data_IF_111114951417
#
_entry.id   IF_111114951417
#
_cell.length_a   1.000
_cell.length_b   1.000
_cell.length_c   1.000
_cell.angle_alpha   90.00
_cell.angle_beta   90.00
_cell.angle_gamma   90.00
#
_symmetry.space_group_name_H-M   'P 1'
#
loop_
_entity.id
_entity.type
_entity.pdbx_description
1 polymer ?
#
# COMPACT_ATOMS: atom_id res chain seq x y z
N UNK A 1 39.78 5.05 75.00
CA UNK A 1 39.94 5.20 73.26
C UNK A 1 39.81 4.27 72.49
N UNK A 2 38.36 4.70 72.11
CA UNK A 2 37.85 3.69 71.03
C UNK A 2 37.82 3.89 69.64
N UNK A 3 38.82 3.45 68.97
CA UNK A 3 38.37 3.68 67.15
C UNK A 3 37.34 3.15 66.51
N UNK A 4 36.54 3.81 65.95
CA UNK A 4 35.17 3.76 65.48
C UNK A 4 35.80 3.36 63.93
N UNK A 5 35.19 2.59 62.95
CA UNK A 5 36.00 1.95 61.92
C UNK A 5 34.21 2.25 61.60
N UNK A 6 34.50 3.23 60.30
CA UNK A 6 33.51 3.38 59.37
C UNK A 6 33.96 2.53 58.03
N UNK A 7 33.00 1.24 57.89
CA UNK A 7 32.88 0.39 56.40
C UNK A 7 32.05 1.24 55.45
N UNK A 8 32.80 2.17 54.30
CA UNK A 8 31.80 2.38 53.73
C UNK A 8 31.41 1.32 52.36
N UNK A 9 30.21 1.25 52.19
CA UNK A 9 29.67 -0.15 50.81
C UNK A 9 29.63 0.74 49.63
N UNK A 10 30.31 0.59 48.92
CA UNK A 10 30.08 1.14 47.44
C UNK A 10 29.35 0.20 47.06
N UNK A 11 27.88 0.66 46.64
CA UNK A 11 26.64 0.14 46.04
C UNK A 11 27.47 0.16 44.13
N UNK A 12 27.53 -0.80 43.41
CA UNK A 12 27.73 -0.37 42.31
C UNK A 12 26.50 -1.09 41.14
N UNK A 13 25.71 0.21 41.53
CA UNK A 13 24.63 0.09 40.30
C UNK A 13 24.69 0.01 39.14
N UNK A 14 24.24 -1.28 38.81
CA UNK A 14 24.37 -1.73 37.61
C UNK A 14 23.55 -1.29 36.80
N UNK A 15 23.98 -0.07 35.77
CA UNK A 15 22.83 0.96 34.57
C UNK A 15 22.25 -0.68 33.52
N UNK A 16 21.76 -0.91 33.55
CA UNK A 16 21.15 -1.52 32.74
C UNK A 16 20.49 -0.56 31.19
N UNK A 17 21.42 -0.56 30.37
CA UNK A 17 21.41 0.47 29.51
C UNK A 17 19.77 -0.21 28.67
N UNK A 18 18.99 0.26 28.85
CA UNK A 18 17.47 0.02 27.99
C UNK A 18 17.96 0.34 26.60
N UNK A 19 18.00 -0.15 25.61
CA UNK A 19 18.64 -0.05 23.99
C UNK A 19 17.43 1.11 24.08
N UNK A 20 17.41 2.03 23.49
CA UNK A 20 16.31 2.89 23.10
C UNK A 20 16.17 2.67 21.82
N UNK A 21 14.69 2.40 21.19
CA UNK A 21 14.58 1.69 19.60
C UNK A 21 15.63 3.43 19.02
N UNK A 22 16.06 2.77 17.89
CA UNK A 22 16.56 3.63 17.24
C UNK A 22 15.57 4.30 16.19
N UNK A 23 14.91 5.31 17.04
CA UNK A 23 14.00 6.39 15.35
C UNK A 23 14.94 6.80 14.53
N UNK A 24 14.71 6.28 13.08
CA UNK A 24 15.46 6.85 12.27
C UNK A 24 14.55 8.81 12.23
N UNK A 25 15.86 9.24 12.17
CA UNK A 25 15.53 10.66 12.31
C UNK A 25 15.65 11.17 11.05
N UNK A 26 15.20 10.66 10.42
CA UNK A 26 14.72 11.51 8.82
C UNK A 26 14.85 13.43 9.01
N UNK A 27 15.99 13.42 8.25
CA UNK A 27 16.02 14.93 8.37
C UNK A 27 14.93 15.97 7.86
N UNK A 28 14.68 16.47 9.29
CA UNK A 28 13.76 17.17 8.97
C UNK A 28 12.92 18.00 7.73
N UNK A 29 12.29 18.33 7.10
CA UNK A 29 11.87 19.06 5.82
C UNK A 29 11.42 20.33 6.13
N UNK A 30 12.22 21.88 5.74
CA UNK A 30 11.16 22.99 6.22
C UNK A 30 9.65 22.79 6.00
N UNK A 31 9.10 23.27 6.40
CA UNK A 31 7.60 23.37 5.95
C UNK A 31 6.80 23.76 5.01
N UNK A 32 8.06 24.67 4.35
CA UNK A 32 7.69 25.25 2.84
C UNK A 32 8.53 24.24 1.89
N UNK A 33 9.43 23.47 2.03
CA UNK A 33 10.02 22.86 1.21
C UNK A 33 9.29 22.22 -0.02
N UNK A 34 9.70 22.67 -1.16
CA UNK A 34 9.04 22.11 -2.75
C UNK A 34 10.10 21.68 -3.54
N UNK A 35 9.26 20.46 -4.28
CA UNK A 35 10.25 19.42 -5.35
C UNK A 35 11.64 20.91 -5.71
N UNK A 36 12.68 20.21 -6.53
CA UNK A 36 14.04 20.68 -6.91
C UNK A 36 14.47 20.21 -8.04
N UNK A 37 14.75 21.16 -9.14
CA UNK A 37 15.36 20.78 -10.29
C UNK A 37 14.48 19.90 -11.28
N UNK A 38 13.37 20.67 -11.66
CA UNK A 38 12.54 20.05 -12.27
C UNK A 38 12.85 20.24 -13.52
N UNK A 39 13.28 19.35 -14.73
CA UNK A 39 14.08 19.31 -16.05
C UNK A 39 12.72 18.36 -16.75
N UNK A 40 12.01 19.60 -17.81
CA UNK A 40 10.76 18.55 -18.99
C UNK A 40 11.57 17.76 -19.57
N UNK A 41 11.16 16.82 -19.77
CA UNK A 41 11.98 15.65 -20.59
C UNK A 41 10.68 15.48 -21.78
N UNK A 42 9.40 15.28 -21.57
CA UNK A 42 8.26 15.48 -22.88
C UNK A 42 7.34 16.48 -22.70
N UNK A 43 6.76 16.55 -23.41
CA UNK A 43 5.28 17.53 -23.08
C UNK A 43 5.53 18.92 -23.15
N UNK A 44 4.53 19.67 -23.34
CA UNK A 44 4.54 21.21 -22.92
C UNK A 44 4.35 21.37 -21.53
N UNK A 45 5.22 21.90 -21.22
CA UNK A 45 5.01 21.90 -19.32
C UNK A 45 5.84 23.34 -18.80
N UNK A 46 4.94 24.20 -17.92
CA UNK A 46 5.74 25.06 -17.23
C UNK A 46 5.84 25.00 -15.66
N UNK A 47 6.42 24.91 -15.37
CA UNK A 47 6.72 25.20 -13.57
C UNK A 47 6.98 26.32 -13.18
N UNK A 48 6.33 26.67 -11.90
CA UNK A 48 6.29 28.10 -11.66
C UNK A 48 6.37 28.06 -9.96
N UNK A 49 6.81 29.01 -9.42
CA UNK A 49 6.93 29.06 -8.07
C UNK A 49 6.05 30.31 -7.13
N UNK A 50 4.84 30.85 -7.55
CA UNK A 50 4.23 32.16 -7.31
C UNK A 50 4.11 32.77 -6.08
N UNK A 51 4.43 32.08 -4.96
CA UNK A 51 4.42 32.17 -3.24
C UNK A 51 5.43 31.45 -2.92
N UNK A 52 5.87 31.53 -1.43
CA UNK A 52 6.93 30.50 -0.78
C UNK A 52 5.76 29.48 -0.35
N UNK A 53 6.67 28.53 -0.68
CA UNK A 53 5.72 26.37 -0.38
C UNK A 53 4.64 26.33 -1.41
N UNK A 54 4.79 27.22 -2.41
CA UNK A 54 3.46 26.91 -3.99
C UNK A 54 4.53 26.56 -5.15
N UNK A 55 3.59 25.81 -5.71
CA UNK A 55 4.33 25.31 -6.83
C UNK A 55 3.34 25.10 -7.83
N UNK A 56 3.25 25.39 -9.17
CA UNK A 56 2.02 25.09 -10.18
C UNK A 56 3.39 24.48 -11.29
N UNK A 57 2.44 23.16 -11.54
CA UNK A 57 3.14 22.70 -12.85
C UNK A 57 1.52 22.58 -13.95
N UNK A 58 2.35 23.37 -15.00
CA UNK A 58 0.93 23.79 -16.14
C UNK A 58 1.54 23.37 -17.04
N UNK A 59 0.79 22.25 -17.52
CA UNK A 59 0.25 20.64 -18.32
C UNK A 59 -0.59 21.48 -19.31
N UNK A 60 0.05 21.96 -21.21
CA UNK A 60 -0.69 21.80 -21.32
C UNK A 60 -1.24 20.74 -22.99
N UNK A 61 -0.09 19.46 -22.79
CA UNK A 61 -0.16 18.39 -23.55
C UNK A 61 -0.77 17.17 -22.82
N UNK A 62 -1.36 16.54 -23.45
CA UNK A 62 -2.18 15.08 -23.06
C UNK A 62 -0.91 14.25 -21.88
N UNK A 63 0.16 13.98 -22.20
CA UNK A 63 1.26 13.68 -21.61
C UNK A 63 2.68 14.28 -21.32
N UNK A 64 2.66 14.02 -19.79
CA UNK A 64 3.81 14.89 -20.04
C UNK A 64 4.80 14.25 -18.90
N UNK A 65 6.25 14.52 -18.94
CA UNK A 65 7.40 13.72 -18.19
C UNK A 65 8.26 14.61 -17.51
N UNK A 66 8.41 14.58 -16.18
CA UNK A 66 9.82 15.84 -15.32
C UNK A 66 10.59 14.67 -14.65
N UNK A 67 11.91 15.27 -15.02
CA UNK A 67 12.78 14.51 -13.77
C UNK A 67 13.11 15.91 -12.82
N UNK A 68 12.77 14.88 -11.86
CA UNK A 68 13.15 16.54 -10.41
C UNK A 68 14.55 15.53 -9.91
N UNK A 69 15.12 16.48 -9.24
CA UNK A 69 16.17 16.49 -8.73
C UNK A 69 15.73 15.54 -7.21
N UNK A 70 15.12 16.47 -6.51
CA UNK A 70 14.47 15.82 -5.33
C UNK A 70 12.72 16.15 -5.60
N UNK A 71 11.78 15.56 -4.81
CA UNK A 71 10.77 15.48 -4.56
C UNK A 71 10.44 15.51 -3.04
N UNK A 72 10.26 16.65 -2.54
CA UNK A 72 9.88 16.90 -1.29
C UNK A 72 8.71 17.82 -1.06
N UNK A 73 7.70 17.83 -0.12
CA UNK A 73 6.70 18.89 0.14
C UNK A 73 6.66 18.60 1.75
N UNK A 74 6.58 20.08 1.93
CA UNK A 74 6.50 20.68 3.32
C UNK A 74 5.62 20.56 3.95
N UNK A 75 5.13 20.51 5.21
CA UNK A 75 4.08 20.47 6.21
C UNK A 75 2.91 21.83 5.59
N UNK A 76 3.80 23.11 5.05
CA UNK A 76 2.97 23.96 4.25
C UNK A 76 3.08 24.75 2.74
N UNK A 77 3.41 23.53 2.63
CA UNK A 77 3.74 23.73 1.22
C UNK A 77 2.30 22.58 0.00
N UNK A 78 2.48 23.31 -1.06
CA UNK A 78 1.85 22.67 -2.07
C UNK A 78 2.14 22.68 -3.58
N UNK A 79 1.55 21.60 -4.17
CA UNK A 79 2.16 21.45 -5.42
C UNK A 79 1.16 21.27 -6.44
N UNK A 80 0.68 21.89 -7.59
CA UNK A 80 -0.80 21.63 -8.13
C UNK A 80 -0.18 21.33 -9.64
N UNK A 81 -0.52 20.40 -9.93
CA UNK A 81 -0.50 19.96 -11.50
C UNK A 81 -1.97 19.94 -11.94
N UNK A 82 -1.68 21.18 -12.72
CA UNK A 82 -2.60 21.71 -13.66
C UNK A 82 -2.74 20.94 -15.07
N UNK A 83 -3.07 20.30 -15.67
CA UNK A 83 -3.66 19.27 -16.76
C UNK A 83 -4.86 19.36 -17.46
N UNK A 84 -4.56 19.05 -18.83
CA UNK A 84 -5.78 19.78 -20.28
C UNK A 84 -7.50 19.11 -19.93
N UNK A 85 -7.33 17.53 -19.11
CA UNK A 85 -7.80 16.93 -19.12
C UNK A 85 -7.88 16.05 -17.91
N UNK A 86 -9.12 15.40 -17.02
CA UNK A 86 -8.95 14.17 -15.92
C UNK A 86 -8.13 12.91 -17.10
N UNK A 87 -8.04 12.82 -18.59
CA UNK A 87 -7.83 11.70 -18.83
C UNK A 87 -6.32 12.32 -19.21
N UNK A 88 -5.44 12.89 -19.33
CA UNK A 88 -3.70 13.41 -19.43
C UNK A 88 -3.35 13.41 -18.08
N UNK A 89 -2.27 12.71 -18.28
CA UNK A 89 -1.13 12.23 -17.36
C UNK A 89 0.45 13.16 -17.45
N UNK A 90 0.92 13.06 -16.28
CA UNK A 90 1.95 13.29 -15.46
C UNK A 90 2.69 12.53 -14.86
N UNK A 91 4.40 12.30 -15.62
CA UNK A 91 4.87 11.17 -14.98
C UNK A 91 6.45 11.88 -14.26
N UNK A 92 6.17 11.57 -13.09
CA UNK A 92 7.47 12.65 -12.27
C UNK A 92 8.38 11.63 -11.72
N UNK A 93 9.82 11.32 -12.07
CA UNK A 93 10.76 10.73 -11.98
C UNK A 93 11.54 11.45 -11.18
N UNK A 94 12.02 11.10 -9.89
CA UNK A 94 12.86 11.80 -8.90
C UNK A 94 13.95 10.68 -9.07
N UNK A 95 15.37 11.34 -8.94
CA UNK A 95 15.91 10.95 -9.08
C UNK A 95 17.69 10.84 -7.35
N UNK A 96 16.69 11.47 -7.01
CA UNK A 96 17.74 11.39 -5.52
C UNK A 96 16.94 11.63 -4.26
N UNK A 97 17.33 10.47 -3.38
CA UNK A 97 17.00 10.78 -1.79
C UNK A 97 14.73 10.85 -1.88
N UNK A 98 14.64 10.07 -0.77
CA UNK A 98 13.49 9.49 -0.34
C UNK A 98 12.80 10.66 -0.40
N UNK A 99 11.18 10.75 -1.35
CA UNK A 99 10.33 11.49 -1.49
C UNK A 99 10.03 11.81 0.34
N UNK A 100 9.56 12.83 0.79
CA UNK A 100 9.09 12.85 1.92
C UNK A 100 7.75 14.35 1.73
N UNK A 101 6.93 13.60 2.14
CA UNK A 101 5.57 14.41 1.62
C UNK A 101 4.90 14.73 2.73
N UNK A 102 4.52 15.88 3.47
CA UNK A 102 3.95 16.67 4.61
C UNK A 102 3.00 17.37 4.26
N UNK A 103 2.55 17.87 3.24
CA UNK A 103 1.97 19.05 2.16
C UNK A 103 1.04 18.15 1.52
N UNK A 104 0.42 19.39 0.42
CA UNK A 104 -0.37 18.76 -0.11
C UNK A 104 -0.02 19.07 -1.75
N UNK A 105 -0.66 17.39 -2.67
CA UNK A 105 -0.42 17.35 -3.58
C UNK A 105 -1.77 17.43 -4.42
N UNK A 106 -2.07 18.14 -5.61
CA UNK A 106 -3.28 18.06 -6.08
C UNK A 106 -3.11 17.87 -7.79
N UNK A 107 -3.75 17.23 -8.58
CA UNK A 107 -3.80 16.82 -9.99
C UNK A 107 -4.88 17.11 -10.61
N UNK A 108 -5.62 17.50 -11.39
CA UNK A 108 -7.10 17.02 -11.77
C UNK A 108 -6.55 16.03 -13.26
N UNK A 109 -5.74 15.86 -13.27
CA UNK A 109 -5.13 14.27 -13.94
C UNK A 109 -4.66 13.53 -13.21
N UNK A 110 -3.90 11.98 -14.27
CA UNK A 110 -3.06 11.20 -13.02
C UNK A 110 -1.87 11.83 -13.44
N UNK A 111 -2.03 11.19 -11.57
CA UNK A 111 -0.19 11.74 -11.69
C UNK A 111 0.26 10.03 -11.00
N UNK A 112 1.18 10.26 -11.59
CA UNK A 112 2.54 8.96 -11.38
C UNK A 112 3.72 9.69 -10.96
N UNK A 113 4.33 9.62 -9.73
CA UNK A 113 5.38 9.84 -8.80
C UNK A 113 6.13 8.28 -8.92
N UNK A 114 7.31 8.67 -9.31
CA UNK A 114 8.50 7.52 -9.37
C UNK A 114 9.33 7.87 -9.14
N UNK A 115 9.85 7.10 -7.32
CA UNK A 115 11.10 7.48 -6.49
C UNK A 115 11.77 6.14 -6.14
N UNK A 116 13.01 5.65 -7.12
CA UNK A 116 13.44 4.21 -6.74
C UNK A 116 14.02 4.31 -5.71
N UNK A 117 14.35 5.69 -4.69
CA UNK A 117 14.53 5.70 -2.68
C UNK A 117 13.81 5.61 -1.75
N UNK A 118 12.70 5.80 -2.29
CA UNK A 118 11.55 5.41 -1.33
C UNK A 118 10.45 6.92 -1.10
N UNK A 119 9.19 6.17 -0.99
CA UNK A 119 8.16 7.51 -0.87
C UNK A 119 7.44 7.33 0.67
N UNK A 120 7.51 8.77 1.52
CA UNK A 120 6.80 8.72 2.33
C UNK A 120 5.33 9.46 2.61
N UNK A 121 5.00 9.54 2.98
CA UNK A 121 3.79 10.57 3.35
C UNK A 121 3.70 10.84 4.86
N UNK A 122 3.53 12.16 5.17
CA UNK A 122 3.42 12.24 6.82
C UNK A 122 2.30 11.89 6.98
N UNK A 123 1.61 12.51 8.24
CA UNK A 123 -0.12 12.32 8.45
C UNK A 123 -0.78 13.76 8.39
N UNK A 124 -0.10 14.80 7.96
CA UNK A 124 -0.47 16.08 7.56
C UNK A 124 -0.59 16.19 6.25
N UNK A 125 -0.19 14.59 5.40
CA UNK A 125 -0.41 14.97 4.39
C UNK A 125 -1.74 15.28 3.25
N UNK A 126 -2.02 15.49 2.13
CA UNK A 126 -3.12 15.41 1.53
C UNK A 126 -2.61 14.92 -0.34
N UNK A 127 -2.94 14.04 -1.06
CA UNK A 127 -2.87 13.63 -2.19
C UNK A 127 -4.10 13.53 -2.85
N UNK A 128 -4.41 14.73 -3.93
CA UNK A 128 -5.63 14.40 -4.44
C UNK A 128 -5.49 14.43 -6.02
N UNK A 129 -5.46 13.59 -6.31
CA UNK A 129 -5.48 13.14 -7.97
C UNK A 129 -7.09 12.42 -8.58
N UNK A 130 -7.01 12.54 -10.07
CA UNK A 130 -7.90 11.63 -10.77
C UNK A 130 -7.42 10.75 -10.89
N UNK A 131 -6.50 10.21 -10.56
CA UNK A 131 -5.44 9.00 -10.84
C UNK A 131 -4.17 9.73 -10.15
N UNK A 132 -4.28 8.31 -8.89
CA UNK A 132 -2.76 8.72 -8.07
C UNK A 132 -2.23 7.38 -8.55
N UNK A 133 -0.53 7.32 -8.76
CA UNK A 133 0.02 5.83 -8.72
C UNK A 133 1.41 6.42 -8.12
N UNK A 134 1.94 5.97 -6.86
CA UNK A 134 2.85 6.16 -6.70
C UNK A 134 3.75 4.69 -6.17
N UNK A 135 5.09 4.62 -6.98
CA UNK A 135 5.88 3.80 -6.90
C UNK A 135 7.37 3.87 -6.91
N UNK A 136 8.00 2.85 -6.56
CA UNK A 136 9.34 2.72 -6.20
C UNK A 136 10.09 2.07 -7.59
N UNK A 137 9.36 1.25 -8.48
CA UNK A 137 9.48 0.78 -9.45
C UNK A 137 9.82 1.57 -9.94
N UNK A 138 10.44 1.36 -11.36
CA UNK A 138 10.70 2.28 -12.17
C UNK A 138 9.90 1.85 -13.92
N UNK A 139 9.40 3.23 -14.67
CA UNK A 139 8.98 3.16 -15.80
C UNK A 139 9.64 4.00 -16.88
N UNK A 140 10.16 3.06 -18.10
CA UNK A 140 10.52 3.46 -19.62
C UNK A 140 9.81 4.57 -19.51
N UNK A 141 10.62 6.27 -20.18
CA UNK A 141 9.78 7.26 -20.59
C UNK A 141 8.58 6.61 -21.98
N UNK A 142 9.18 5.43 -22.82
CA UNK A 142 8.76 4.96 -24.01
C UNK A 142 7.42 4.39 -23.29
N UNK A 143 7.39 3.40 -22.50
CA UNK A 143 6.34 2.68 -21.86
C UNK A 143 5.28 3.60 -21.15
N UNK A 144 5.70 5.06 -20.73
CA UNK A 144 4.23 5.99 -20.29
C UNK A 144 4.12 6.25 -21.35
N UNK A 145 4.88 6.90 -22.79
CA UNK A 145 4.23 8.26 -23.38
C UNK A 145 3.09 6.32 -24.88
N UNK A 146 3.40 5.27 -24.59
CA UNK A 146 2.63 3.93 -25.14
C UNK A 146 1.26 3.73 -24.15
N UNK A 147 1.17 4.10 -22.83
CA UNK A 147 0.46 3.62 -21.82
C UNK A 147 0.36 2.16 -21.52
N UNK A 148 1.72 2.05 -21.34
CA UNK A 148 1.92 0.61 -21.26
C UNK A 148 2.78 0.82 -19.79
N UNK A 149 1.87 0.43 -18.59
CA UNK A 149 1.80 1.07 -17.35
C UNK A 149 3.01 -0.22 -16.92
N UNK A 150 4.06 -0.85 -17.31
CA UNK A 150 4.94 -1.63 -16.65
C UNK A 150 6.03 -1.00 -15.89
N UNK A 151 6.50 -1.52 -14.58
CA UNK A 151 6.98 -0.99 -13.90
C UNK A 151 8.05 -2.35 -13.24
N UNK A 152 9.63 -1.57 -13.26
CA UNK A 152 10.32 -2.91 -13.02
C UNK A 152 11.07 -2.32 -12.25
N UNK A 153 12.05 -3.28 -10.87
CA UNK A 153 12.98 -2.71 -9.80
C UNK A 153 13.81 -3.57 -9.80
N UNK A 154 14.93 -3.66 -9.35
CA UNK A 154 16.16 -4.19 -9.24
C UNK A 154 16.66 -4.05 -7.66
N UNK A 155 15.92 -3.11 -6.73
CA UNK A 155 16.59 -2.00 -5.62
C UNK A 155 15.40 -2.68 -4.49
N UNK A 156 15.79 -2.77 -3.60
CA UNK A 156 14.53 -2.85 -2.16
C UNK A 156 14.56 -1.62 -2.05
N UNK A 157 13.28 -1.47 -1.93
CA UNK A 157 12.69 0.18 -1.56
C UNK A 157 11.09 0.09 -0.56
N UNK A 158 10.82 0.81 -0.45
CA UNK A 158 9.43 0.89 0.51
C UNK A 158 8.66 2.47 -0.05
N UNK A 159 7.58 1.93 -0.10
CA UNK A 159 6.22 3.53 0.12
C UNK A 159 5.60 3.29 1.40
N UNK A 160 5.49 3.66 2.61
CA UNK A 160 4.99 4.46 4.08
C UNK A 160 3.91 5.60 3.36
N UNK A 161 2.24 4.95 3.65
CA UNK A 161 1.76 6.38 3.64
C UNK A 161 1.18 6.25 5.00
N UNK A 162 1.22 7.80 5.95
CA UNK A 162 0.33 7.85 6.89
C UNK A 162 -0.87 9.33 6.97
N UNK A 163 -0.64 10.33 5.90
CA UNK A 163 -1.99 10.68 5.18
C UNK A 163 -3.40 10.49 4.44
N UNK A 164 -3.43 11.26 3.77
CA UNK A 164 -4.70 11.03 2.71
C UNK A 164 -4.39 10.96 1.28
N UNK A 165 -4.78 10.09 0.95
CA UNK A 165 -4.98 9.70 -0.86
C UNK A 165 -6.12 9.73 -1.26
N UNK A 166 -6.46 10.42 -2.10
CA UNK A 166 -7.96 10.39 -2.91
C UNK A 166 -7.97 10.53 -4.37
N UNK A 167 -9.14 9.74 -4.86
CA UNK A 167 -8.93 9.96 -6.48
C UNK A 167 -10.03 9.24 -6.62
N UNK A 168 -10.39 9.22 -8.20
CA UNK A 168 -10.65 7.73 -8.61
C UNK A 168 -9.97 6.96 -8.85
N UNK A 169 -8.74 6.22 -8.16
CA UNK A 169 -7.58 5.46 -8.21
C UNK A 169 -6.67 5.83 -8.16
N UNK A 170 -6.28 4.67 -7.10
CA UNK A 170 -5.04 4.59 -6.25
C UNK A 170 -4.28 3.68 -6.28
N UNK A 171 -2.98 3.47 -7.12
CA UNK A 171 -2.19 2.45 -7.32
C UNK A 171 -0.85 2.98 -6.42
N UNK A 172 -0.36 1.88 -5.42
CA UNK A 172 0.64 1.67 -4.58
C UNK A 172 1.79 0.51 -4.94
N UNK A 173 2.75 1.26 -5.27
CA UNK A 173 3.40 -0.14 -6.21
C UNK A 173 4.92 0.04 -5.32
N UNK A 174 5.90 -1.14 -4.90
CA UNK A 174 7.12 -1.12 -4.50
C UNK A 174 7.14 -2.25 -4.20
N UNK A 175 8.41 -3.03 -3.50
CA UNK A 175 8.75 -4.30 -3.09
C UNK A 175 8.15 -4.08 -1.77
N UNK A 176 7.90 -3.38 -0.56
CA UNK A 176 7.67 -2.58 0.40
C UNK A 176 6.67 -1.51 0.73
N UNK A 177 5.25 -2.03 1.05
CA UNK A 177 4.16 -1.26 1.36
C UNK A 177 3.57 -1.50 2.48
N UNK A 178 3.53 0.08 3.11
CA UNK A 178 3.05 0.27 4.53
C UNK A 178 1.84 1.25 4.37
N UNK A 179 0.60 0.82 4.54
CA UNK A 179 -0.12 2.14 4.84
C UNK A 179 -0.72 1.99 6.20
N UNK A 180 -0.45 3.51 6.49
CA UNK A 180 -1.14 3.57 8.38
C UNK A 180 -1.90 4.77 7.57
N UNK A 181 -2.42 5.33 6.69
CA UNK A 181 -3.08 6.52 6.15
C UNK A 181 -4.65 6.11 5.76
N UNK A 182 -5.54 7.25 4.93
CA UNK A 182 -6.65 7.00 4.47
C UNK A 182 -6.33 7.08 2.82
N UNK A 183 -6.96 6.05 2.57
CA UNK A 183 -6.44 5.81 1.09
C UNK A 183 -8.50 5.77 0.17
N UNK A 184 -8.80 6.93 0.03
CA UNK A 184 -10.23 7.00 -0.69
C UNK A 184 -10.19 7.55 -1.83
N UNK A 185 -11.00 6.17 -2.67
CA UNK A 185 -11.13 5.82 -4.17
C UNK A 185 -12.82 5.98 -4.24
N UNK A 186 -13.00 6.36 -5.73
CA UNK A 186 -14.55 5.65 -6.26
C UNK A 186 -14.38 4.63 -6.63
N UNK A 187 -13.36 3.60 -7.52
CA UNK A 187 -13.45 2.48 -8.35
C UNK A 187 -12.29 1.69 -8.37
N UNK A 188 -10.97 2.09 -7.57
CA UNK A 188 -10.05 0.65 -7.24
C UNK A 188 -9.18 1.68 -6.77
N UNK A 189 -8.87 1.03 -5.97
CA UNK A 189 -7.23 1.30 -4.70
C UNK A 189 -6.73 -0.61 -5.60
N UNK A 190 -5.02 -0.02 -5.70
CA UNK A 190 -4.32 -1.48 -5.95
C UNK A 190 -3.14 -1.02 -4.42
N UNK A 191 -2.88 -2.42 -3.87
CA UNK A 191 -1.50 -2.18 -3.23
C UNK A 191 -0.91 -3.08 -4.02
N UNK A 192 0.19 -3.47 -5.10
CA UNK A 192 1.18 -4.22 -5.60
C UNK A 192 2.50 -3.91 -5.12
N UNK A 193 2.93 -5.37 -4.39
CA UNK A 193 4.15 -5.54 -4.28
C UNK A 193 5.08 -6.39 -4.70
N UNK A 194 5.83 -6.05 -4.92
CA UNK A 194 6.54 -6.87 -6.31
C UNK A 194 7.78 -5.95 -6.97
N UNK A 195 8.76 -7.06 -7.52
CA UNK A 195 10.02 -6.14 -8.18
C UNK A 195 9.56 -6.15 -9.93
N UNK A 196 8.23 -6.45 -10.18
CA UNK A 196 7.76 -6.78 -11.85
C UNK A 196 6.82 -6.45 -11.55
N UNK A 197 5.70 -5.44 -12.09
CA UNK A 197 4.19 -5.00 -11.49
C UNK A 197 4.18 -4.52 -13.21
N UNK A 198 3.01 -5.03 -13.79
CA UNK A 198 2.08 -4.54 -14.56
C UNK A 198 0.64 -3.82 -14.15
N UNK A 199 0.36 -2.61 -14.16
CA UNK A 199 -1.26 -2.21 -14.49
C UNK A 199 -1.74 -2.13 -15.58
N UNK A 200 -2.99 -2.02 -15.64
CA UNK A 200 -3.82 -1.98 -16.81
C UNK A 200 -4.79 -1.02 -16.25
N UNK A 201 -5.43 0.07 -16.49
CA UNK A 201 -6.00 0.80 -16.92
C UNK A 201 -7.62 1.38 -17.81
N UNK A 202 -8.63 0.65 -17.11
CA UNK A 202 -9.31 0.80 -18.35
C UNK A 202 -9.83 2.48 -18.56
N UNK A 203 -11.09 2.56 -19.36
CA UNK A 203 -11.58 3.76 -19.34
C UNK A 203 -12.25 4.21 -18.95
N UNK A 204 -12.68 3.04 -17.99
CA UNK A 204 -13.58 3.74 -16.96
C UNK A 204 -13.15 3.66 -15.54
N UNK A 205 -11.55 4.18 -15.55
CA UNK A 205 -10.49 3.83 -14.60
C UNK A 205 -10.62 2.73 -13.64
N UNK A 206 -11.07 1.65 -14.26
CA UNK A 206 -11.13 0.06 -13.68
C UNK A 206 -9.45 -0.23 -13.60
N UNK A 207 -8.63 -0.44 -12.60
CA UNK A 207 -7.41 -0.63 -12.19
C UNK A 207 -7.49 -2.14 -12.18
N UNK A 208 -6.39 -3.29 -12.81
CA UNK A 208 -6.29 -4.00 -12.88
C UNK A 208 -4.40 -4.40 -12.46
N UNK A 209 -4.03 -5.63 -11.69
CA UNK A 209 -3.11 -5.87 -11.57
C UNK A 209 -2.32 -6.98 -11.73
N UNK A 210 -1.20 -6.78 -12.04
CA UNK A 210 -0.53 -8.31 -12.49
C UNK A 210 1.23 -7.91 -11.82
N UNK A 211 1.28 -9.06 -10.81
CA UNK A 211 2.87 -8.88 -10.06
C UNK A 211 3.45 -10.42 -10.34
N UNK A 212 4.41 -10.29 -10.93
CA UNK A 212 5.14 -11.38 -11.29
C UNK A 212 6.17 -11.68 -9.92
N UNK A 213 6.23 -13.62 -9.82
CA UNK A 213 7.31 -13.87 -8.83
C UNK A 213 8.58 -12.89 -8.60
N UNK A 214 8.48 -12.34 -7.36
CA UNK A 214 9.58 -11.21 -7.17
C UNK A 214 10.48 -11.78 -6.90
N UNK A 215 11.58 -11.49 -7.16
CA UNK A 215 13.15 -11.81 -6.61
C UNK A 215 13.72 -10.56 -5.33
N UNK A 216 12.56 -10.10 -4.86
CA UNK A 216 13.33 -9.54 -3.93
C UNK A 216 12.07 -9.57 -2.94
N UNK A 217 12.31 -8.85 -1.27
CA UNK A 217 11.51 -9.96 -0.64
C UNK A 217 10.27 -8.93 -0.55
N UNK A 218 9.32 -8.86 -0.11
CA UNK A 218 7.87 -8.71 -0.86
C UNK A 218 6.84 -8.52 0.47
N UNK A 219 6.27 -7.19 0.75
CA UNK A 219 5.48 -7.18 2.16
C UNK A 219 4.28 -6.06 1.81
N UNK A 220 3.09 -6.27 2.48
CA UNK A 220 2.15 -5.71 2.26
C UNK A 220 1.59 -5.39 3.52
N UNK A 221 1.58 -4.31 4.27
CA UNK A 221 1.05 -4.11 5.44
C UNK A 221 -0.47 -3.00 5.72
N UNK A 222 -1.39 -3.19 5.93
CA UNK A 222 -2.30 -2.44 5.93
C UNK A 222 -2.87 -1.76 7.58
N UNK A 223 -2.51 -0.95 7.89
CA UNK A 223 -2.71 -0.57 9.50
C UNK A 223 -3.55 0.42 9.45
N UNK A 224 -4.23 1.05 8.24
CA UNK A 224 -4.94 2.30 7.75
C UNK A 224 -6.18 1.78 7.27
N UNK A 225 -6.78 2.86 6.73
CA UNK A 225 -7.92 2.63 6.08
C UNK A 225 -8.16 3.15 4.72
N UNK A 226 -8.67 1.93 4.11
CA UNK A 226 -8.72 1.64 2.62
C UNK A 226 -10.61 2.06 2.17
N UNK A 227 -10.83 2.89 1.23
CA UNK A 227 -12.20 2.82 1.01
C UNK A 227 -12.60 2.83 -0.69
N UNK A 228 -13.17 2.42 -1.18
CA UNK A 228 -13.47 2.36 -2.28
C UNK A 228 -15.06 2.02 -2.15
N UNK A 229 -15.64 3.42 -2.95
CA UNK A 229 -16.98 3.80 -2.85
C UNK A 229 -17.42 2.10 -3.80
N UNK A 230 -17.48 2.39 -4.91
CA UNK A 230 -18.49 1.36 -6.21
C UNK A 230 -17.57 0.04 -6.73
N UNK A 231 -16.49 0.07 -6.28
CA UNK A 231 -15.35 -0.96 -7.09
C UNK A 231 -14.32 -1.71 -6.04
N UNK A 232 -13.24 -1.78 -6.41
CA UNK A 232 -12.16 -3.25 -5.92
C UNK A 232 -11.49 -2.29 -5.38
N UNK A 233 -10.88 -3.14 -4.40
CA UNK A 233 -9.79 -3.63 -3.38
C UNK A 233 -8.82 -4.11 -3.65
N UNK A 234 -7.52 -3.95 -4.27
CA UNK A 234 -6.65 -5.20 -4.24
C UNK A 234 -5.45 -5.47 -3.69
N UNK A 235 -5.35 -5.83 -2.76
CA UNK A 235 -3.61 -6.57 -2.24
C UNK A 235 -3.20 -7.13 -2.75
N UNK A 236 -2.36 -7.21 -3.46
CA UNK A 236 -1.12 -8.35 -4.45
C UNK A 236 -0.36 -8.01 -4.53
N UNK A 237 0.67 -9.51 -3.98
CA UNK A 237 1.99 -9.82 -3.82
C UNK A 237 2.24 -11.48 -4.22
N UNK A 238 3.39 -11.35 -5.25
CA UNK A 238 3.88 -13.03 -4.97
C UNK A 238 5.59 -12.75 -4.50
N UNK A 239 6.19 -14.17 -4.70
CA UNK A 239 7.65 -14.46 -4.65
C UNK A 239 7.97 -15.64 -5.20
N UNK A 240 9.47 -15.63 -5.62
CA UNK A 240 10.09 -16.49 -5.85
C UNK A 240 10.27 -17.50 -5.32
N UNK A 241 10.65 -18.39 -5.30
CA UNK A 241 11.20 -19.72 -4.36
C UNK A 241 12.23 -19.32 -3.49
N UNK A 242 13.25 -18.66 -4.71
CA UNK A 242 14.78 -18.28 -3.83
C UNK A 242 14.64 -17.53 -2.64
N UNK A 243 13.81 -16.33 -2.71
CA UNK A 243 13.47 -15.15 -1.84
C UNK A 243 12.79 -16.18 -0.56
N UNK A 244 12.12 -17.30 -0.68
CA UNK A 244 11.20 -17.85 0.41
C UNK A 244 12.58 -18.44 1.00
N UNK A 245 13.35 -19.70 0.86
CA UNK A 245 14.36 -20.69 0.78
C UNK A 245 15.11 -19.32 1.80
N UNK A 246 15.73 -18.20 1.65
CA UNK A 246 16.81 -16.96 1.97
C UNK A 246 15.99 -16.72 3.32
N UNK A 247 14.73 -16.35 3.24
CA UNK A 247 14.25 -15.87 4.48
C UNK A 247 14.25 -16.66 5.92
N UNK A 248 13.55 -17.97 5.20
CA UNK A 248 13.37 -19.36 5.94
C UNK A 248 15.01 -19.88 6.33
N UNK A 249 15.86 -19.27 5.80
CA UNK A 249 16.94 -19.88 6.38
C UNK A 249 17.70 -19.42 7.21
N UNK A 250 17.12 -18.26 7.57
CA UNK A 250 17.24 -16.65 8.41
C UNK A 250 16.81 -17.27 10.01
N UNK A 251 17.91 -17.61 11.15
CA UNK A 251 17.67 -18.04 12.25
C UNK A 251 16.69 -17.87 13.47
N UNK A 252 16.51 -16.43 13.09
CA UNK A 252 15.58 -15.92 13.79
C UNK A 252 14.23 -15.49 13.34
N UNK A 253 13.72 -16.13 11.84
CA UNK A 253 12.55 -15.40 11.53
C UNK A 253 11.51 -15.92 11.91
N UNK A 254 11.32 -16.85 12.57
CA UNK A 254 9.90 -16.61 13.38
C UNK A 254 9.87 -15.59 14.61
N UNK A 255 10.96 -15.42 15.44
CA UNK A 255 11.30 -14.56 16.48
C UNK A 255 11.32 -12.98 15.88
N UNK A 256 11.35 -12.55 14.57
CA UNK A 256 11.53 -11.57 13.87
C UNK A 256 9.95 -11.55 13.26
N UNK A 257 8.97 -12.67 13.25
CA UNK A 257 7.51 -12.33 12.82
C UNK A 257 7.88 -12.04 11.37
N UNK A 258 8.52 -12.85 10.46
CA UNK A 258 8.95 -13.26 9.03
C UNK A 258 8.50 -14.03 8.48
N UNK A 259 7.86 -14.75 9.18
CA UNK A 259 7.36 -16.50 8.70
C UNK A 259 6.31 -16.72 9.45
N UNK A 260 5.12 -17.47 9.29
CA UNK A 260 3.93 -18.09 9.98
C UNK A 260 4.61 -19.15 11.35
N UNK A 261 3.65 -19.85 11.94
CA UNK A 261 4.18 -21.40 12.60
C UNK A 261 4.44 -22.17 11.98
N UNK A 262 3.80 -22.52 10.34
CA UNK A 262 4.05 -23.06 9.79
C UNK A 262 5.71 -22.96 8.91
N UNK A 263 6.02 -21.56 9.20
CA UNK A 263 7.66 -21.70 8.20
C UNK A 263 7.11 -20.72 7.08
N UNK A 264 5.70 -20.27 6.50
CA UNK A 264 5.15 -19.91 5.28
C UNK A 264 5.59 -18.16 5.71
N UNK A 265 6.50 -17.58 4.34
CA UNK A 265 6.69 -16.11 4.65
C UNK A 265 5.37 -15.32 4.46
N UNK A 266 5.61 -14.36 5.69
CA UNK A 266 4.15 -13.52 5.52
C UNK A 266 4.37 -12.18 4.44
N UNK A 267 3.44 -11.91 3.76
CA UNK A 267 3.41 -11.44 2.46
C UNK A 267 2.63 -10.23 2.54
N UNK A 268 0.98 -10.62 3.19
CA UNK A 268 0.11 -9.66 3.39
C UNK A 268 -0.12 -9.80 4.73
N UNK A 269 -0.38 -8.65 5.48
CA UNK A 269 -0.75 -8.03 6.87
C UNK A 269 -2.07 -7.01 6.64
N UNK A 270 -3.64 -7.41 7.17
CA UNK A 270 -4.40 -6.46 7.50
C UNK A 270 -4.85 -6.25 8.77
N UNK A 271 -4.36 -5.22 9.48
CA UNK A 271 -5.03 -5.15 10.50
C UNK A 271 -5.85 -3.43 10.53
N UNK A 272 -6.08 -3.10 9.94
CA UNK A 272 -6.81 -1.74 9.52
C UNK A 272 -7.88 -2.73 9.05
N UNK A 273 -8.87 -0.94 8.42
CA UNK A 273 -9.94 -1.27 7.92
C UNK A 273 -10.04 -1.55 5.82
N UNK A 274 -10.68 -2.10 5.36
CA UNK A 274 -10.74 -1.92 3.88
C UNK A 274 -12.17 -2.17 3.47
N UNK A 275 -12.62 -1.02 3.04
CA UNK A 275 -13.94 -1.15 2.79
C UNK A 275 -14.73 -1.09 1.33
N UNK A 276 -14.43 -1.91 0.55
CA UNK A 276 -15.21 -2.47 -1.23
C UNK A 276 -16.26 -3.00 -1.75
N UNK A 277 -16.97 -2.40 -2.49
CA UNK A 277 -17.85 -3.66 -3.13
C UNK A 277 -16.92 -5.53 -3.39
N UNK A 278 -15.87 -4.96 -4.36
CA UNK A 278 -14.80 -6.35 -4.13
C UNK A 278 -13.78 -6.07 -3.34
N UNK A 279 -13.38 -7.15 -2.60
CA UNK A 279 -11.82 -7.04 -1.99
C UNK A 279 -11.03 -8.54 -2.72
N UNK A 280 -10.08 -8.14 -3.02
CA UNK A 280 -9.23 -8.93 -3.36
C UNK A 280 -7.75 -8.90 -2.66
N UNK A 281 -7.25 -10.33 -1.83
CA UNK A 281 -6.00 -10.33 -1.06
C UNK A 281 -5.68 -11.26 -1.82
N UNK A 282 -4.26 -11.38 -2.42
CA UNK A 282 -3.78 -12.27 -3.07
C UNK A 282 -1.93 -12.21 -2.53
N UNK A 283 -1.69 -13.58 -1.67
CA UNK A 283 -0.15 -13.47 -1.04
C UNK A 283 0.17 -14.49 -1.88
N UNK A 284 -0.32 -14.60 -3.18
CA UNK A 284 0.80 -15.78 -3.86
C UNK A 284 0.83 -17.43 -3.36
N UNK A 285 1.23 -18.20 -4.52
CA UNK A 285 1.28 -19.59 -3.67
C UNK A 285 2.10 -20.16 -2.67
N UNK A 286 3.79 -19.33 -2.37
CA UNK A 286 4.03 -19.40 -1.17
C UNK A 286 3.96 -18.14 -0.20
N UNK A 287 3.35 -17.50 -0.11
CA UNK A 287 3.61 -16.51 1.17
C UNK A 287 2.03 -17.10 1.87
N UNK A 288 1.92 -16.01 3.26
CA UNK A 288 0.76 -16.19 3.95
C UNK A 288 0.02 -14.45 3.85
N UNK A 289 -1.25 -14.69 4.10
CA UNK A 289 -2.09 -13.79 4.77
C UNK A 289 -2.44 -13.87 6.03
N UNK A 290 -2.50 -12.45 6.65
CA UNK A 290 -2.30 -12.43 8.18
C UNK A 290 -3.66 -11.28 8.20
N UNK A 291 -4.68 -11.51 8.70
CA UNK A 291 -6.25 -11.06 8.65
C UNK A 291 -6.96 -10.20 9.90
N UNK A 292 -6.35 -9.71 10.35
CA UNK A 292 -7.32 -9.01 11.75
C UNK A 292 -7.56 -8.00 12.23
N UNK A 293 -8.06 -7.21 11.32
CA UNK A 293 -8.62 -6.18 11.03
C UNK A 293 -9.95 -6.27 10.36
N UNK A 294 -10.53 -5.42 9.81
CA UNK A 294 -11.96 -5.68 8.99
C UNK A 294 -11.73 -5.21 7.50
N UNK A 295 -12.58 -5.92 7.27
CA UNK A 295 -13.01 -6.45 5.94
C UNK A 295 -14.33 -6.09 5.08
N UNK A 296 -15.07 -5.20 4.71
CA UNK A 296 -16.33 -5.03 4.54
C UNK A 296 -16.88 -4.78 2.94
N UNK A 297 -18.01 -6.16 2.51
CA UNK A 297 -18.34 -5.66 1.69
C UNK A 297 -19.56 -5.46 1.19
N UNK A 298 -20.19 -4.64 2.43
CA UNK A 298 -21.79 -4.54 2.57
C UNK A 298 -22.05 -3.42 1.71
N UNK A 299 -23.72 -3.59 0.90
CA UNK A 299 -24.73 -3.01 0.63
C UNK A 299 -25.46 -2.62 1.24
N UNK A 300 -25.92 -1.69 1.54
CA UNK A 300 -27.35 -0.87 1.69
C UNK A 300 -28.39 -1.15 1.28
N UNK A 301 -28.03 -1.18 -0.37
CA UNK A 301 -28.86 -0.70 -1.40
C UNK A 301 -29.43 -2.19 -2.22
N UNK A 302 -28.11 -3.13 -2.45
CA UNK A 302 -28.00 -4.21 -3.48
C UNK A 302 -27.47 -5.41 -2.52
N UNK A 303 -27.40 -6.48 -3.24
CA UNK A 303 -26.74 -7.94 -2.63
C UNK A 303 -25.23 -6.93 -1.91
N UNK A 304 -24.62 -7.66 -0.87
CA UNK A 304 -23.36 -7.69 -0.92
C UNK A 304 -22.72 -8.37 -1.65
N UNK A 305 -21.49 -7.50 -1.60
CA UNK A 305 -20.18 -8.17 -2.84
C UNK A 305 -19.10 -9.14 -2.60
N UNK A 306 -18.18 -8.99 -2.78
CA UNK A 306 -17.08 -10.21 -2.96
C UNK A 306 -16.11 -9.56 -2.12
N UNK A 307 -15.69 -11.03 -1.07
CA UNK A 307 -14.49 -10.89 -0.47
C UNK A 307 -13.65 -12.00 -0.98
N UNK A 308 -12.39 -12.16 -1.76
CA UNK A 308 -11.53 -12.91 -1.80
C UNK A 308 -10.24 -12.80 -1.50
N UNK A 309 -9.63 -13.96 -0.42
CA UNK A 309 -8.55 -14.09 0.31
C UNK A 309 -7.70 -15.17 -0.05
N UNK A 310 -6.73 -14.93 -0.60
CA UNK A 310 -5.94 -15.77 -1.25
C UNK A 310 -4.55 -16.17 -0.57
N UNK A 311 -3.54 -17.37 -0.41
CA UNK A 311 -2.39 -17.49 -0.11
C UNK A 311 -2.17 -18.72 -0.04
N UNK A 312 -1.08 -19.31 0.04
CA UNK A 312 -0.56 -20.71 0.92
C UNK A 312 -0.98 -21.03 1.92
N UNK A 313 -0.70 -19.94 3.11
CA UNK A 313 -1.05 -20.20 4.48
C UNK A 313 -2.26 -18.78 4.73
N UNK A 314 -3.55 -19.08 5.33
CA UNK A 314 -3.87 -18.21 5.91
C UNK A 314 -4.16 -18.26 7.34
N UNK A 315 -3.92 -16.98 8.21
CA UNK A 315 -4.40 -16.65 9.44
C UNK A 315 -5.88 -15.45 9.44
N UNK A 316 -6.88 -15.80 10.12
CA UNK A 316 -7.84 -14.75 10.48
C UNK A 316 -8.11 -14.89 11.81
N UNK A 317 -7.50 -13.74 12.41
CA UNK A 317 -7.46 -13.91 14.23
C UNK A 317 -8.46 -12.53 14.41
N UNK A 318 -9.26 -12.61 15.67
CA UNK A 318 -10.20 -11.41 15.47
C UNK A 318 -10.80 -10.29 14.83
N UNK A 319 -10.78 -11.37 13.68
CA UNK A 319 -11.32 -10.16 12.25
C UNK A 319 -12.71 -10.49 12.40
N UNK A 320 -13.11 -9.14 11.54
CA UNK A 320 -14.84 -8.78 11.10
C UNK A 320 -14.60 -8.79 9.70
N UNK A 321 -15.23 -9.78 9.04
CA UNK A 321 -15.04 -10.20 7.44
C UNK A 321 -16.67 -10.16 7.59
N UNK A 322 -17.41 -9.30 6.18
CA UNK A 322 -19.01 -9.23 6.18
C UNK A 322 -19.23 -8.44 4.80
N UNK A 323 -19.70 -9.56 4.02
CA UNK A 323 -20.53 -9.26 2.85
C UNK A 323 -21.65 -8.68 2.26
N UNK A 324 -22.64 -8.29 3.49
CA UNK A 324 -24.13 -8.42 3.88
C UNK A 324 -24.80 -7.75 3.22
N UNK A 325 -25.74 -7.90 2.09
CA UNK A 325 -26.41 -7.12 1.42
C UNK A 325 -28.21 -6.79 2.08
N UNK A 326 -28.77 -5.49 1.30
CA UNK A 326 -30.02 -5.47 1.42
C UNK A 326 -30.87 -6.41 1.30
N UNK A 327 -30.65 -7.01 -0.46
CA UNK A 327 -31.87 -7.45 -1.10
C UNK A 327 -30.85 -9.13 -1.38
N UNK A 328 -30.08 -9.42 -0.72
CA UNK A 328 -29.33 -10.49 -0.75
C UNK A 328 -27.97 -10.33 -0.10
N UNK A 329 -27.47 -11.53 0.28
CA UNK A 329 -26.47 -12.01 0.94
C UNK A 329 -24.81 -11.76 -0.13
N UNK A 330 -23.45 -11.50 -0.18
CA UNK A 330 -22.21 -11.15 -0.88
C UNK A 330 -21.97 -12.44 -0.91
N UNK A 331 -20.57 -12.64 -1.39
CA UNK A 331 -19.46 -13.88 -1.31
C UNK A 331 -18.08 -13.59 -0.34
N UNK A 332 -17.84 -14.11 0.44
CA UNK A 332 -16.89 -14.52 1.37
C UNK A 332 -16.25 -16.02 0.67
N UNK A 333 -14.89 -15.83 0.40
CA UNK A 333 -13.84 -17.20 -0.35
C UNK A 333 -12.34 -16.98 0.50
N UNK A 334 -12.20 -17.53 1.51
CA UNK A 334 -11.28 -17.83 2.49
C UNK A 334 -10.43 -19.06 1.91
N UNK A 335 -9.38 -18.88 1.05
CA UNK A 335 -8.68 -20.48 1.33
C UNK A 335 -8.87 -20.92 -0.13
N UNK A 336 -9.82 -20.67 -1.02
CA UNK A 336 -10.22 -21.13 -2.11
C UNK A 336 -11.73 -21.25 -2.45
N UNK A 337 -12.25 -21.72 -3.39
CA UNK A 337 -13.98 -22.06 -4.05
C UNK A 337 -14.38 -22.81 -3.17
N UNK A 338 -15.65 -23.30 -4.00
CA UNK A 338 -16.43 -24.66 -2.98
C UNK A 338 -15.53 -25.51 -3.97
N UNK A 339 -15.67 -26.31 -2.72
CA UNK A 339 -15.15 -28.13 -2.56
C UNK A 339 -13.92 -27.90 -3.92
N UNK A 340 -12.80 -27.10 -3.85
CA UNK A 340 -11.47 -26.40 -4.66
C UNK A 340 -11.78 -26.93 -5.96
N UNK A 341 -13.13 -26.01 -6.46
CA UNK A 341 -13.57 -25.55 -7.96
C UNK A 341 -12.79 -24.37 -8.26
N UNK A 342 -12.86 -23.76 -9.34
CA UNK A 342 -12.75 -22.65 -10.33
C UNK A 342 -11.25 -22.23 -10.03
N UNK A 343 -10.73 -21.36 -10.59
CA UNK A 343 -9.23 -21.23 -10.53
C UNK A 343 -8.82 -19.89 -9.21
N UNK A 344 -9.46 -20.34 -8.23
CA UNK A 344 -9.03 -19.60 -7.35
C UNK A 344 -7.84 -20.47 -6.68
N UNK A 345 -6.53 -19.69 -5.81
CA UNK A 345 -5.57 -20.58 -5.55
C UNK A 345 -6.25 -21.25 -3.92
N UNK A 346 -6.13 -22.09 -3.65
CA UNK A 346 -6.36 -23.16 -2.63
C UNK A 346 -5.47 -22.86 -1.53
N UNK A 347 -5.61 -22.57 -0.36
CA UNK A 347 -4.72 -22.69 0.89
C UNK A 347 -4.50 -24.07 0.94
N UNK A 348 -3.31 -24.03 1.65
CA UNK A 348 -2.36 -25.62 2.00
C UNK A 348 -3.08 -25.53 3.49
N UNK A 349 -2.99 -24.77 4.28
CA UNK A 349 -3.49 -23.94 5.77
C UNK A 349 -4.50 -23.04 5.83
N UNK A 350 -5.53 -23.12 6.47
CA UNK A 350 -6.08 -22.05 6.69
C UNK A 350 -6.38 -22.17 8.53
N UNK A 351 -6.45 -21.13 9.03
CA UNK A 351 -7.10 -20.94 10.32
C UNK A 351 -7.60 -19.73 10.45
N UNK A 352 -9.03 -20.17 11.16
CA UNK A 352 -9.87 -18.82 11.49
C UNK A 352 -10.44 -19.24 13.11
N UNK A 353 -9.85 -18.33 13.87
CA UNK A 353 -10.22 -18.41 15.32
C UNK A 353 -11.44 -17.60 15.97
N UNK A 354 -12.02 -18.48 16.84
CA UNK A 354 -13.14 -18.05 17.27
C UNK A 354 -13.82 -16.81 17.97
N UNK A 355 -12.80 -15.90 18.19
CA UNK A 355 -13.04 -14.29 17.84
C UNK A 355 -13.57 -14.01 16.51
N UNK A 356 -13.07 -14.76 15.76
CA UNK A 356 -13.43 -14.01 13.96
C UNK A 356 -15.03 -13.99 14.30
N UNK A 357 -15.64 -12.99 13.34
CA UNK A 357 -16.61 -12.91 12.43
C UNK A 357 -16.89 -12.82 11.33
N UNK A 358 -17.32 -13.61 10.57
CA UNK A 358 -17.83 -13.66 9.23
C UNK A 358 -19.26 -13.78 8.87
N UNK A 359 -19.62 -12.54 7.91
CA UNK A 359 -21.12 -12.84 7.72
C UNK A 359 -21.27 -12.83 6.31
N UNK A 360 -22.62 -13.04 5.49
CA UNK A 360 -22.68 -13.31 4.33
C UNK A 360 -24.46 -12.93 4.21
N UNK A 361 -24.86 -12.28 5.12
CA UNK A 361 -26.53 -11.89 5.55
C UNK A 361 -27.45 -11.29 4.53
N UNK A 362 -28.44 -11.16 4.28
CA UNK A 362 -29.54 -10.90 3.50
C UNK A 362 -29.89 -10.19 4.66
N UNK A 363 -29.98 -8.76 4.98
CA UNK A 363 -30.81 -8.05 5.72
C UNK A 363 -31.88 -7.44 5.71
N UNK A 364 -32.64 -7.39 4.82
CA UNK A 364 -34.03 -6.92 4.18
C UNK A 364 -34.84 -7.98 3.74
N UNK A 365 -34.13 -8.40 2.32
CA UNK A 365 -34.61 -9.46 1.80
C UNK A 365 -34.12 -10.19 0.90
N UNK A 366 -34.53 -11.29 0.00
CA UNK A 366 -33.73 -12.12 -0.72
C UNK A 366 -33.17 -13.61 -0.05
N UNK A 367 -31.93 -13.94 -0.73
CA UNK A 367 -31.69 -15.11 0.06
C UNK A 367 -29.74 -14.55 1.11
N UNK A 368 -29.24 -15.48 1.72
CA UNK A 368 -28.37 -15.39 2.23
C UNK A 368 -27.37 -15.76 1.41
N UNK A 369 -25.60 -15.19 1.30
CA UNK A 369 -25.14 -15.00 0.70
C UNK A 369 -23.82 -16.15 0.81
N UNK A 370 -22.78 -16.76 0.23
CA UNK A 370 -22.47 -18.05 0.19
C UNK A 370 -20.68 -17.46 1.10
N UNK A 371 -20.43 -18.47 2.26
CA UNK A 371 -19.46 -18.12 2.48
C UNK A 371 -18.16 -19.63 2.53
N UNK A 372 -17.50 -19.97 2.02
CA UNK A 372 -16.07 -20.56 1.85
C UNK A 372 -15.19 -20.58 2.66
N UNK A 373 -14.72 -21.41 2.96
CA UNK A 373 -13.55 -21.16 4.02
C UNK A 373 -13.08 -22.36 4.26
#
# INVERSE_FOLDING_TARGET
MYLLRIVITYFVGAFLAIGSPSTYLFAEISSTTLPTGGNVVSGNITISTPEVGKMNVDQTSNQGIINWNTFNVGSSASVHFNQPSVKSSILNNVLSGTSIIHGSIFSNGRLILVNPTGILTGPTSAIRAEGAILSTLKITNNNFLNNNFSFSTNSASSITTKGNINGEYVALISPEISNKGKITTNVATALAAGDDVRLSISDSNLLTVAVNPSKLKTSIKNEGNIKTQNGIVTLKTDVAQSVVDEIVKTDDAKAKGLVTENGVVKLVTNTGTIEAKDIKIDAGSKGSSEISGKLNSNSNTSNGGTIEVTAKDINVNAATISADGKTGGGKVLIGGDWQGSGDLLQATYLNIDDATKISADALVSGSGGTIVA
#
